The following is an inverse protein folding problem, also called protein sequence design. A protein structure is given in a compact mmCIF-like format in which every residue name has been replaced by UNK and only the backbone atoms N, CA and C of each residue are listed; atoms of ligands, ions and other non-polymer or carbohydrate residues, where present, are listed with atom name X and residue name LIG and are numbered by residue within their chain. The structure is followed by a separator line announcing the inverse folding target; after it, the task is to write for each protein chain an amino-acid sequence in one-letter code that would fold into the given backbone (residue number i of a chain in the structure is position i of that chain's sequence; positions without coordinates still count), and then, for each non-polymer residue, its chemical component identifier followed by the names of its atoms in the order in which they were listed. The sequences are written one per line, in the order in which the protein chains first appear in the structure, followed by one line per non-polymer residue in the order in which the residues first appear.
data_IF_336286725757
#
_entry.id   IF_336286725757
#
_cell.length_a   1.000
_cell.length_b   1.000
_cell.length_c   1.000
_cell.angle_alpha   90.00
_cell.angle_beta   90.00
_cell.angle_gamma   90.00
#
_symmetry.space_group_name_H-M   'P 1'
#
loop_
_entity.id
_entity.type
_entity.pdbx_description
1 polymer ?
#
# COMPACT_ATOMS: atom_id res chain seq x y z
N UNK A 1 12.08 13.66 -26.63
CA UNK A 1 11.30 13.97 -26.12
C UNK A 1 9.68 12.75 -26.03
N UNK A 2 10.00 12.32 -26.96
CA UNK A 2 8.66 11.21 -27.37
C UNK A 2 9.23 9.97 -26.04
N UNK A 3 9.97 9.86 -25.71
CA UNK A 3 10.76 9.05 -24.67
C UNK A 3 10.02 9.72 -23.06
N UNK A 4 10.57 10.77 -23.27
CA UNK A 4 9.86 11.36 -22.23
C UNK A 4 8.35 11.51 -21.60
N UNK A 5 7.23 11.48 -22.66
CA UNK A 5 5.81 10.96 -22.58
C UNK A 5 5.83 9.48 -22.08
N UNK A 6 6.73 8.96 -23.04
CA UNK A 6 6.50 7.09 -22.64
C UNK A 6 6.65 6.66 -21.49
N UNK A 7 7.72 7.45 -20.65
CA UNK A 7 8.07 7.32 -19.30
C UNK A 7 6.86 7.57 -18.43
N UNK A 8 6.29 8.85 -18.80
CA UNK A 8 5.45 9.53 -17.95
C UNK A 8 4.05 8.39 -17.63
N UNK A 9 3.72 8.22 -18.88
CA UNK A 9 2.61 6.91 -19.05
C UNK A 9 2.88 5.65 -18.36
N UNK A 10 4.04 4.94 -18.42
CA UNK A 10 4.66 4.32 -17.91
C UNK A 10 4.29 4.26 -16.14
N UNK A 11 5.05 6.11 -16.04
CA UNK A 11 4.63 5.85 -14.17
C UNK A 11 3.02 6.04 -14.35
N UNK A 12 2.49 6.59 -14.62
CA UNK A 12 1.13 6.60 -14.36
C UNK A 12 0.34 5.27 -14.41
N UNK A 13 1.03 4.74 -15.30
CA UNK A 13 0.31 2.75 -15.13
C UNK A 13 0.70 2.60 -13.76
N UNK A 14 2.36 2.34 -13.65
CA UNK A 14 2.92 2.05 -12.45
C UNK A 14 1.86 2.99 -11.03
N UNK A 15 1.39 3.84 -11.21
CA UNK A 15 1.03 5.09 -10.06
C UNK A 15 -0.33 5.10 -9.74
N UNK A 16 -1.20 4.21 -10.78
CA UNK A 16 -2.75 4.25 -10.85
C UNK A 16 -3.20 3.62 -9.43
N UNK A 17 -4.09 4.31 -9.05
CA UNK A 17 -4.39 4.01 -7.34
C UNK A 17 -5.41 3.10 -7.51
N UNK A 18 -5.79 2.28 -7.38
CA UNK A 18 -7.13 1.76 -7.26
C UNK A 18 -7.80 2.06 -5.71
N UNK A 19 -8.88 2.92 -5.62
CA UNK A 19 -9.72 2.63 -4.36
C UNK A 19 -10.18 1.81 -4.17
N UNK A 20 -10.10 1.33 -2.63
CA UNK A 20 -10.63 0.24 -1.67
C UNK A 20 -10.87 0.83 -0.39
N UNK A 21 -11.50 -0.49 0.29
CA UNK A 21 -12.27 -0.30 1.69
C UNK A 21 -11.78 -1.47 2.51
N UNK A 22 -10.43 -1.56 3.18
CA UNK A 22 -10.21 -3.14 3.40
C UNK A 22 -9.77 -2.84 4.52
N UNK A 23 -10.05 -3.52 5.48
CA UNK A 23 -9.02 -3.69 6.82
C UNK A 23 -7.93 -4.76 6.97
N UNK A 24 -7.00 -4.15 6.97
CA UNK A 24 -5.77 -5.00 7.17
C UNK A 24 -5.44 -5.09 8.70
N UNK A 25 -4.09 -6.37 8.51
CA UNK A 25 -3.48 -6.52 10.40
C UNK A 25 -1.69 -6.73 9.53
N UNK A 26 -1.55 -5.77 10.22
CA UNK A 26 0.03 -5.86 10.12
C UNK A 26 1.14 -5.99 11.72
N UNK A 27 2.53 -6.23 11.53
CA UNK A 27 3.37 -6.20 12.45
C UNK A 27 4.27 -4.91 12.26
N UNK A 28 3.70 -3.99 13.74
CA UNK A 28 5.08 -2.91 13.47
C UNK A 28 5.51 -3.76 14.79
N UNK A 29 7.31 -2.96 14.07
CA UNK A 29 8.07 -3.14 15.56
C UNK A 29 8.28 -3.18 16.29
N UNK A 30 7.82 -1.49 17.14
CA UNK A 30 7.38 -1.26 18.54
C UNK A 30 5.74 -1.99 19.43
N UNK A 31 5.46 -1.47 18.34
CA UNK A 31 3.47 -1.42 18.46
C UNK A 31 2.76 -3.03 18.55
N UNK A 32 3.63 -4.23 17.48
CA UNK A 32 2.90 -5.09 17.79
C UNK A 32 2.32 -5.33 16.87
N UNK A 33 1.60 -6.23 16.26
CA UNK A 33 0.34 -6.16 15.68
C UNK A 33 -0.84 -4.77 15.62
N UNK A 34 -0.84 -4.59 14.76
CA UNK A 34 -1.78 -2.85 14.42
C UNK A 34 -3.06 -3.51 13.25
N UNK A 35 -3.92 -2.63 13.54
CA UNK A 35 -4.75 -2.74 12.32
C UNK A 35 -5.01 -1.62 11.28
N UNK A 36 -4.90 -1.72 10.03
CA UNK A 36 -4.60 -0.49 9.18
C UNK A 36 -6.19 -0.23 7.99
N UNK A 37 -6.34 0.98 8.19
CA UNK A 37 -7.82 0.63 7.00
C UNK A 37 -7.22 1.35 5.92
N UNK A 38 -6.92 0.12 4.73
CA UNK A 38 -6.29 0.73 3.47
C UNK A 38 -7.60 1.15 2.57
N UNK A 39 -7.18 2.56 2.40
CA UNK A 39 -7.99 3.42 1.32
C UNK A 39 -8.04 3.14 0.19
N UNK A 40 -6.18 3.18 -0.70
CA UNK A 40 -6.39 2.97 -1.71
C UNK A 40 -4.97 2.24 -1.93
N UNK A 41 -4.67 1.23 -2.85
CA UNK A 41 -3.76 0.75 -3.31
C UNK A 41 -3.04 0.74 -4.94
N UNK A 42 -1.52 0.54 -4.87
CA UNK A 42 -1.84 0.83 -6.39
C UNK A 42 -0.45 -0.12 -6.31
N UNK A 43 0.83 -0.52 -7.42
CA UNK A 43 1.41 -1.33 -7.44
C UNK A 43 2.91 -1.03 -6.68
N UNK A 44 3.25 0.48 -6.06
CA UNK A 44 4.03 0.49 -5.28
C UNK A 44 3.67 0.95 -3.78
N UNK A 45 2.53 0.81 -3.63
CA UNK A 45 2.13 1.44 -1.89
C UNK A 45 0.79 1.47 -1.65
N UNK A 46 0.48 1.73 -0.72
CA UNK A 46 -1.10 1.87 -0.07
C UNK A 46 -1.05 3.31 0.78
N UNK A 47 -2.34 3.84 0.63
CA UNK A 47 -3.05 4.76 1.28
C UNK A 47 -3.92 4.07 2.70
N UNK A 48 -3.25 4.26 4.06
CA UNK A 48 -4.30 3.74 4.90
C UNK A 48 -4.84 5.36 5.88
N UNK A 49 -5.62 4.24 6.71
CA UNK A 49 -5.94 5.39 7.91
C UNK A 49 -5.70 4.32 8.85
N UNK A 50 -4.98 5.02 9.96
CA UNK A 50 -4.78 4.00 11.38
C UNK A 50 -4.92 4.86 12.73
N UNK A 51 -5.07 4.50 13.51
CA UNK A 51 -4.85 4.92 14.74
C UNK A 51 -4.00 4.58 15.39
N UNK A 52 -3.02 3.78 15.07
CA UNK A 52 -1.49 3.12 15.87
C UNK A 52 -0.68 4.50 15.58
N UNK A 53 -0.75 5.11 15.76
CA UNK A 53 0.51 5.73 16.18
C UNK A 53 1.72 5.74 15.22
N UNK A 54 1.54 5.25 13.90
CA UNK A 54 2.22 5.00 12.85
C UNK A 54 3.08 6.54 12.82
N UNK A 55 4.82 6.70 12.22
CA UNK A 55 5.42 7.83 12.38
C UNK A 55 5.99 7.06 10.77
N UNK A 56 6.48 8.68 10.07
CA UNK A 56 7.34 8.40 9.43
C UNK A 56 8.55 7.52 9.70
N UNK A 57 9.32 6.78 8.51
CA UNK A 57 10.30 6.36 8.63
C UNK A 57 9.89 4.65 9.26
N UNK A 58 8.90 4.12 9.60
CA UNK A 58 8.41 3.13 10.33
C UNK A 58 8.23 2.19 9.72
N UNK A 59 8.89 0.81 9.94
CA UNK A 59 8.93 -0.32 8.77
C UNK A 59 6.77 -1.50 9.19
N UNK A 60 6.81 -1.64 8.56
CA UNK A 60 5.22 -2.51 9.05
C UNK A 60 5.46 -3.98 7.92
N UNK A 61 5.29 -5.08 8.69
CA UNK A 61 4.94 -6.14 7.86
C UNK A 61 3.11 -6.44 7.72
N UNK A 62 2.96 -6.27 6.60
CA UNK A 62 1.64 -6.14 6.03
C UNK A 62 1.01 -7.53 5.54
N UNK A 63 -0.03 -7.35 6.16
CA UNK A 63 -1.06 -8.83 5.51
C UNK A 63 -1.90 -8.65 4.69
N UNK A 64 -1.53 -8.97 2.91
CA UNK A 64 -2.30 -8.99 2.09
C UNK A 64 -3.34 -9.79 1.93
N UNK A 65 -4.56 -9.75 1.41
CA UNK A 65 -5.01 -10.71 0.91
C UNK A 65 -4.75 -11.86 -0.12
N UNK A 66 -4.70 -12.37 -0.61
CA UNK A 66 -4.17 -12.99 -2.13
C UNK A 66 -3.03 -13.36 -2.34
N UNK A 67 -2.06 -12.71 -1.60
CA UNK A 67 -0.90 -12.32 -1.61
C UNK A 67 -0.49 -13.14 -0.01
N UNK A 68 1.22 -12.60 -0.46
CA UNK A 68 1.90 -13.07 1.22
C UNK A 68 2.58 -11.99 1.67
N UNK A 69 2.46 -12.06 2.85
CA UNK A 69 3.18 -10.75 3.65
C UNK A 69 4.26 -9.63 3.17
N UNK A 70 3.91 -8.42 2.75
CA UNK A 70 5.16 -7.51 2.66
C UNK A 70 5.17 -6.69 3.40
N UNK A 71 6.19 -6.28 3.17
CA UNK A 71 7.45 -5.15 3.80
C UNK A 71 6.87 -3.84 3.59
N UNK A 72 6.51 -2.67 3.97
CA UNK A 72 6.21 -1.41 3.97
C UNK A 72 6.56 -0.14 4.98
N UNK A 73 7.33 0.93 3.98
CA UNK A 73 7.99 2.01 4.47
C UNK A 73 6.81 3.03 4.76
N UNK A 74 6.84 3.64 5.63
CA UNK A 74 5.87 4.92 6.01
C UNK A 74 6.85 5.81 5.70
N UNK A 75 6.44 6.47 4.75
CA UNK A 75 6.84 8.02 3.97
C UNK A 75 6.24 8.95 4.84
N UNK A 76 5.22 9.04 4.77
CA UNK A 76 4.67 10.24 5.59
C UNK A 76 3.21 9.87 6.49
N UNK A 77 3.15 10.88 7.15
CA UNK A 77 1.52 10.95 7.95
C UNK A 77 1.20 12.17 8.15
N UNK A 78 -0.32 11.99 7.92
CA UNK A 78 -0.99 13.38 8.55
C UNK A 78 -1.95 13.29 8.76
N UNK A 79 -2.53 13.54 10.15
CA UNK A 79 -3.61 13.21 11.01
C UNK A 79 -3.49 11.62 11.19
N UNK A 80 -4.51 11.00 11.11
CA UNK A 80 -4.45 9.55 11.13
C UNK A 80 -4.34 8.79 9.52
N UNK A 81 -3.78 9.84 8.51
CA UNK A 81 -4.02 9.24 7.31
C UNK A 81 -2.15 9.34 7.77
N UNK A 82 -1.74 7.87 6.57
CA UNK A 82 -0.15 7.57 6.03
C UNK A 82 -0.31 6.92 4.76
N UNK A 83 0.83 7.20 4.43
CA UNK A 83 1.24 6.85 2.86
C UNK A 83 2.65 5.93 2.84
N UNK A 84 2.16 4.29 2.58
CA UNK A 84 2.78 3.39 3.03
C UNK A 84 3.63 2.94 1.20
N UNK A 85 4.99 2.62 1.52
CA UNK A 85 5.30 1.84 0.07
C UNK A 85 6.08 0.59 0.10
N UNK A 86 5.56 -0.19 -0.88
CA UNK A 86 5.93 -1.38 -0.57
C UNK A 86 7.45 -1.21 -0.96
N UNK A 87 8.34 -2.70 -0.30
CA UNK A 87 9.64 -2.75 -0.15
C UNK A 87 9.92 -2.92 -1.89
N UNK A 88 8.93 -3.86 -2.16
CA UNK A 88 9.06 -4.01 -4.06
C UNK A 88 7.87 -4.11 -4.54
N UNK A 89 8.00 -3.16 -5.94
CA UNK A 89 6.43 -2.63 -6.65
C UNK A 89 5.38 -4.52 -6.69
N UNK A 90 4.47 -4.84 -6.70
CA UNK A 90 3.68 -5.42 -7.14
C UNK A 90 3.44 -5.81 -8.70
N UNK A 91 3.63 -6.68 -9.02
CA UNK A 91 3.14 -6.75 -10.40
C UNK A 91 1.84 -6.95 -10.73
N UNK A 92 1.64 -6.45 -11.88
CA UNK A 92 0.18 -6.32 -12.41
C UNK A 92 -1.13 -7.65 -12.17
N UNK A 93 -0.67 -8.61 -12.35
CA UNK A 93 -2.02 -10.17 -12.09
C UNK A 93 -1.55 -10.08 -10.82
N UNK A 94 -0.73 -9.92 -9.81
CA UNK A 94 -1.07 -9.93 -9.01
C UNK A 94 -1.56 -8.77 -7.87
N UNK A 95 -1.51 -7.18 -8.06
CA UNK A 95 -2.28 -6.53 -7.79
C UNK A 95 -3.90 -6.74 -7.78
N UNK A 96 -4.27 -7.31 -9.00
CA UNK A 96 -5.23 -7.49 -9.74
C UNK A 96 -5.91 -8.63 -8.87
N UNK A 97 -5.08 -8.95 -8.16
CA UNK A 97 -5.91 -10.12 -7.09
C UNK A 97 -6.08 -9.48 -6.30
N UNK A 98 -5.17 -8.66 -5.14
CA UNK A 98 -5.35 -8.14 -4.21
C UNK A 98 -6.46 -7.54 -4.14
N UNK A 99 -6.80 -6.29 -5.22
CA UNK A 99 -8.02 -5.38 -5.21
C UNK A 99 -9.00 -6.55 -5.41
N UNK A 100 -9.37 -7.51 -6.07
CA UNK A 100 -10.75 -8.00 -6.36
C UNK A 100 -10.77 -8.56 -4.80
N UNK A 101 -9.47 -9.55 -4.54
CA UNK A 101 -10.00 -10.02 -2.99
C UNK A 101 -10.91 -8.76 -1.88
N UNK A 102 -9.87 -7.81 -2.03
CA UNK A 102 -10.13 -6.62 -1.22
C UNK A 102 -11.66 -6.20 -1.49
N UNK A 103 -11.80 -5.65 -2.93
CA UNK A 103 -13.18 -5.51 -2.93
C UNK A 103 -14.41 -6.69 -2.45
N UNK A 104 -13.97 -7.74 -2.49
CA UNK A 104 -15.08 -9.00 -2.35
C UNK A 104 -14.92 -9.52 -0.67
N UNK A 105 -14.47 -8.91 -0.15
CA UNK A 105 -14.62 -8.88 1.67
C UNK A 105 -15.17 -8.40 2.27
#
# INVERSE_FOLDING_TARGET
MLSNVRQEDAEVQRDTRFPVSYCATGEHRNLGKIVLQIEDISATGILVSAKAGIERGDTVLLRLPSAEDVGVLCLWTWHQLAGLQFDRPINPPTLKSIVDAMRAA
#
